data_IF_670489516255
#
_entry.id   IF_670489516255
#
_cell.length_a   1.000
_cell.length_b   1.000
_cell.length_c   1.000
_cell.angle_alpha   90.00
_cell.angle_beta   90.00
_cell.angle_gamma   90.00
#
_symmetry.space_group_name_H-M   'P 1'
#
loop_
_entity.id
_entity.type
_entity.pdbx_description
1 polymer ?
#
# COMPACT_ATOMS: atom_id res chain seq x y z
N UNK A 1 -5.29 -30.15 3.18
CA UNK A 1 -4.11 -30.57 2.62
C UNK A 1 -3.10 -30.96 2.87
N UNK A 2 -2.61 -31.49 3.16
CA UNK A 2 -1.14 -32.25 4.68
C UNK A 2 0.33 -31.40 3.89
N UNK A 3 0.71 -30.39 4.74
CA UNK A 3 1.64 -29.86 4.17
C UNK A 3 3.13 -30.67 4.46
N UNK A 4 4.20 -31.15 3.77
CA UNK A 4 5.26 -31.59 4.02
C UNK A 4 5.83 -30.66 4.92
N UNK A 5 6.77 -31.02 6.09
CA UNK A 5 7.44 -30.65 6.95
C UNK A 5 9.07 -30.15 5.73
N UNK A 6 9.08 -28.54 6.21
CA UNK A 6 10.27 -27.89 5.45
C UNK A 6 11.86 -28.92 5.86
N UNK A 7 12.73 -29.27 4.52
CA UNK A 7 14.02 -30.04 4.49
C UNK A 7 14.89 -28.85 5.47
N UNK A 8 15.22 -28.87 6.55
CA UNK A 8 16.39 -28.39 7.13
C UNK A 8 17.69 -29.05 7.17
N UNK A 9 18.51 -28.23 6.15
CA UNK A 9 19.99 -28.87 5.31
C UNK A 9 20.83 -27.97 6.65
N UNK A 10 20.95 -26.69 5.85
CA UNK A 10 21.70 -25.79 7.01
C UNK A 10 21.80 -25.42 8.45
N UNK A 11 23.00 -24.64 8.89
CA UNK A 11 22.37 -23.99 9.92
C UNK A 11 21.25 -22.76 10.09
N UNK A 12 21.95 -21.96 8.93
CA UNK A 12 20.54 -20.67 8.38
C UNK A 12 19.49 -21.63 8.21
N UNK A 13 19.13 -22.13 7.62
CA UNK A 13 17.63 -23.07 7.38
C UNK A 13 16.91 -22.95 8.68
N UNK A 14 17.64 -23.77 9.89
CA UNK A 14 17.31 -23.97 11.32
C UNK A 14 16.84 -22.16 12.47
N UNK A 15 17.87 -21.70 11.67
CA UNK A 15 17.04 -20.56 11.98
C UNK A 15 16.02 -19.91 12.05
N UNK A 16 16.35 -19.75 10.36
CA UNK A 16 14.85 -19.24 9.28
C UNK A 16 13.93 -19.75 10.01
N UNK A 17 13.59 -21.08 9.71
CA UNK A 17 12.20 -21.78 10.45
C UNK A 17 12.04 -21.66 12.30
N UNK A 18 12.97 -21.21 12.88
CA UNK A 18 12.69 -20.80 14.15
C UNK A 18 12.18 -18.99 14.01
N UNK A 19 13.00 -18.13 13.24
CA UNK A 19 12.35 -17.25 13.11
C UNK A 19 11.19 -16.96 12.27
N UNK A 20 10.85 -17.91 11.57
CA UNK A 20 9.28 -17.98 10.85
C UNK A 20 8.22 -17.59 11.89
N UNK A 21 8.41 -18.39 12.79
CA UNK A 21 6.88 -17.96 13.73
C UNK A 21 7.12 -16.88 14.20
N UNK A 22 8.47 -16.38 14.74
CA UNK A 22 8.34 -14.87 15.63
C UNK A 22 7.47 -13.51 14.73
N UNK A 23 8.11 -13.80 13.46
CA UNK A 23 7.68 -13.00 12.04
C UNK A 23 6.04 -13.20 11.59
N UNK A 24 5.69 -14.62 11.82
CA UNK A 24 4.14 -14.96 12.23
C UNK A 24 3.68 -14.81 12.79
N UNK A 25 3.85 -14.10 14.24
CA UNK A 25 3.19 -13.59 15.16
C UNK A 25 3.20 -11.88 14.95
N UNK A 26 4.53 -11.06 14.03
CA UNK A 26 4.49 -9.94 14.06
C UNK A 26 3.28 -9.90 12.89
N UNK A 27 2.57 -10.53 12.20
CA UNK A 27 2.08 -10.67 10.90
C UNK A 27 0.53 -10.82 10.81
N UNK A 28 0.47 -10.58 12.55
CA UNK A 28 -0.64 -11.49 13.02
C UNK A 28 -1.31 -10.64 13.82
N UNK A 29 -0.43 -10.11 14.73
CA UNK A 29 -0.90 -8.69 15.61
C UNK A 29 -1.00 -7.82 15.10
N UNK A 30 -0.45 -6.82 14.29
CA UNK A 30 0.23 -6.01 12.82
C UNK A 30 -1.20 -5.19 13.32
N UNK A 31 -2.39 -5.86 12.88
CA UNK A 31 -3.93 -4.95 12.93
C UNK A 31 -4.64 -3.99 13.99
N UNK A 32 -4.26 -5.18 14.82
CA UNK A 32 -4.36 -4.98 16.01
C UNK A 32 -3.40 -3.83 16.93
N UNK A 33 -2.08 -4.34 16.43
CA UNK A 33 -1.33 -3.47 17.39
C UNK A 33 -1.35 -2.03 16.77
N UNK A 34 -1.66 -1.17 15.39
CA UNK A 34 -2.14 -0.40 14.95
C UNK A 34 -3.15 0.26 15.36
N UNK A 35 -4.33 -0.39 15.18
CA UNK A 35 -5.56 -0.11 15.84
C UNK A 35 -5.05 0.70 17.31
N UNK A 36 -4.75 0.12 18.53
CA UNK A 36 -4.17 0.24 19.78
C UNK A 36 -3.39 2.01 19.39
N UNK A 37 -2.30 1.84 18.47
CA UNK A 37 -1.95 2.98 18.40
C UNK A 37 -2.86 3.94 18.08
N UNK A 38 -3.68 4.31 16.82
CA UNK A 38 -5.05 5.15 16.55
C UNK A 38 -5.74 5.72 17.56
N UNK A 39 -5.81 4.90 18.96
CA UNK A 39 -6.87 4.79 19.56
C UNK A 39 -6.11 5.88 20.55
N UNK A 40 -4.55 5.62 20.89
CA UNK A 40 -3.61 6.66 21.56
C UNK A 40 -3.97 7.99 21.13
N UNK A 41 -3.39 8.24 19.70
CA UNK A 41 -3.74 9.27 18.54
C UNK A 41 -4.63 10.35 19.26
N UNK A 42 -5.86 9.77 18.36
CA UNK A 42 -7.16 10.20 19.16
C UNK A 42 -7.62 10.87 20.30
N UNK A 43 -6.94 10.58 21.24
CA UNK A 43 -7.04 11.17 22.91
C UNK A 43 -6.06 12.60 22.68
N UNK A 44 -5.03 12.74 21.81
CA UNK A 44 -4.44 14.26 21.89
C UNK A 44 -4.54 15.00 20.59
N UNK A 45 -5.71 15.40 20.48
CA UNK A 45 -6.53 16.49 19.43
C UNK A 45 -6.18 17.32 19.77
N UNK A 46 -5.25 18.08 20.68
CA UNK A 46 -4.71 19.29 20.85
C UNK A 46 -3.82 20.07 20.38
N UNK A 47 -3.16 19.58 19.37
CA UNK A 47 -1.55 20.10 18.37
C UNK A 47 -1.87 20.89 17.53
N UNK A 48 -3.05 20.92 17.02
CA UNK A 48 -3.08 22.41 15.66
C UNK A 48 -2.92 23.46 16.02
N UNK A 49 -1.36 24.29 16.35
CA UNK A 49 -1.08 25.23 16.41
C UNK A 49 -0.03 26.17 16.21
N UNK A 50 0.36 25.33 14.75
CA UNK A 50 1.50 25.82 14.40
C UNK A 50 1.45 26.12 12.76
N UNK A 51 1.58 27.57 12.13
CA UNK A 51 1.44 27.93 11.13
C UNK A 51 1.41 27.38 10.04
N UNK A 52 0.28 27.76 9.82
CA UNK A 52 -0.74 27.25 8.51
C UNK A 52 0.05 27.74 6.71
N UNK A 53 0.89 28.86 6.82
CA UNK A 53 0.83 29.46 5.67
C UNK A 53 1.77 28.74 4.19
N UNK A 54 2.19 27.56 5.30
CA UNK A 54 3.18 26.62 3.69
C UNK A 54 2.80 25.14 3.16
N UNK A 55 1.71 25.21 3.85
CA UNK A 55 1.07 23.50 4.13
C UNK A 55 0.01 23.56 2.57
N UNK A 56 0.22 22.31 1.90
CA UNK A 56 -0.67 22.08 0.72
C UNK A 56 -1.31 21.12 0.74
N UNK A 57 -2.58 21.18 0.57
CA UNK A 57 -3.59 20.05 0.56
C UNK A 57 -3.18 19.02 -0.43
N UNK A 58 -3.73 17.99 -0.07
CA UNK A 58 -3.67 16.62 -0.45
C UNK A 58 -4.78 16.00 -1.86
N UNK A 59 -5.69 17.23 -1.69
CA UNK A 59 -6.98 16.69 -2.94
C UNK A 59 -6.26 16.32 -4.12
N UNK A 60 -5.13 17.55 -4.57
CA UNK A 60 -4.98 16.80 -6.30
C UNK A 60 -4.18 16.11 -6.17
N UNK A 61 -3.71 15.13 -5.19
CA UNK A 61 -3.01 14.02 -5.41
C UNK A 61 -4.10 12.92 -5.83
N UNK A 62 -5.07 13.01 -5.78
CA UNK A 62 -5.69 11.57 -5.51
C UNK A 62 -6.05 11.21 -7.04
N UNK A 63 -5.36 9.83 -7.43
CA UNK A 63 -5.62 9.42 -8.06
C UNK A 63 -6.12 8.54 -8.42
N UNK A 64 -7.35 8.13 -9.38
CA UNK A 64 -8.03 6.84 -9.56
C UNK A 64 -8.01 6.07 -10.75
N UNK A 65 -7.24 4.60 -10.26
CA UNK A 65 -7.21 4.00 -12.38
C UNK A 65 -8.35 2.56 -12.06
N UNK A 66 -8.30 1.97 -12.90
CA UNK A 66 -9.44 0.97 -13.25
C UNK A 66 -8.41 -0.53 -14.11
N UNK A 67 -7.81 -1.34 -13.69
CA UNK A 67 -7.75 -2.28 -14.41
C UNK A 67 -8.53 -3.29 -14.41
N UNK A 68 -8.55 -4.09 -15.67
CA UNK A 68 -9.46 -5.71 -15.90
C UNK A 68 -8.37 -6.50 -15.84
N UNK A 69 -8.66 -7.57 -14.68
CA UNK A 69 -8.11 -8.93 -14.67
C UNK A 69 -8.13 -9.56 -16.18
N UNK A 70 -7.24 -9.62 -16.66
CA UNK A 70 -7.31 -10.38 -18.20
C UNK A 70 -5.98 -11.85 -17.88
N UNK A 71 -6.64 -13.35 -18.47
CA UNK A 71 -5.60 -14.16 -18.52
C UNK A 71 -4.09 -14.24 -17.90
N UNK A 72 -3.23 -13.60 -18.51
CA UNK A 72 -2.23 -13.27 -18.07
C UNK A 72 -2.11 -13.19 -17.12
N UNK A 73 -2.72 -12.01 -16.08
CA UNK A 73 -3.15 -11.76 -15.00
C UNK A 73 -3.20 -12.81 -13.85
N UNK A 74 -3.76 -13.52 -13.92
CA UNK A 74 -3.85 -14.85 -13.01
C UNK A 74 -3.21 -16.27 -13.29
N UNK A 75 -3.58 -16.94 -12.40
CA UNK A 75 -2.69 -18.30 -12.03
C UNK A 75 -4.02 -19.31 -13.25
N UNK A 76 -3.54 -20.45 -13.51
CA UNK A 76 -4.20 -21.18 -14.10
C UNK A 76 -5.82 -21.77 -13.74
N UNK A 77 -5.91 -21.13 -12.50
CA UNK A 77 -7.27 -21.47 -11.54
C UNK A 77 -7.99 -20.08 -11.98
N UNK A 78 -7.33 -19.18 -12.65
CA UNK A 78 -8.04 -17.60 -12.59
C UNK A 78 -7.92 -16.63 -11.61
N UNK A 79 -7.55 -16.97 -10.67
CA UNK A 79 -6.84 -16.52 -9.31
C UNK A 79 -5.91 -15.31 -9.92
N UNK A 80 -6.13 -14.11 -10.01
CA UNK A 80 -5.32 -12.96 -10.44
C UNK A 80 -3.80 -13.28 -9.06
N UNK A 81 -2.61 -12.95 -9.72
CA UNK A 81 -1.56 -12.69 -9.04
C UNK A 81 -1.37 -11.79 -8.01
N UNK A 82 -1.06 -11.67 -6.76
CA UNK A 82 -0.71 -10.93 -5.86
C UNK A 82 0.64 -9.82 -6.11
N UNK A 83 1.40 -10.69 -7.21
CA UNK A 83 2.46 -9.34 -7.57
C UNK A 83 2.04 -8.64 -8.65
N UNK A 84 0.82 -8.68 -9.50
CA UNK A 84 0.58 -8.49 -10.38
C UNK A 84 -0.66 -7.03 -9.77
N UNK A 85 -1.30 -7.18 -9.08
CA UNK A 85 -1.61 -6.07 -7.89
C UNK A 85 -1.05 -4.87 -7.79
N UNK A 86 0.00 -5.79 -6.88
CA UNK A 86 1.03 -5.03 -6.18
C UNK A 86 2.02 -3.55 -7.36
N UNK A 87 2.37 -4.50 -8.59
CA UNK A 87 2.91 -3.40 -9.77
C UNK A 87 1.18 -2.32 -10.44
N UNK A 88 0.34 -2.87 -10.40
CA UNK A 88 -0.63 -1.86 -10.25
C UNK A 88 -0.89 -0.92 -9.03
N UNK A 89 -0.69 -1.46 -8.11
CA UNK A 89 -0.63 -0.24 -6.84
C UNK A 89 0.41 1.03 -7.19
N UNK A 90 1.69 -0.09 -7.06
CA UNK A 90 2.33 0.92 -7.32
C UNK A 90 2.79 1.96 -8.59
N UNK A 91 2.52 1.74 -9.49
CA UNK A 91 2.06 2.92 -10.73
C UNK A 91 0.84 3.94 -10.11
N UNK A 92 0.44 3.40 -9.90
CA UNK A 92 -0.97 4.64 -9.48
C UNK A 92 -0.34 5.42 -8.28
N UNK A 93 0.41 4.92 -6.90
CA UNK A 93 0.93 5.57 -5.91
C UNK A 93 1.97 6.52 -6.17
N UNK A 94 2.67 5.91 -7.54
CA UNK A 94 3.79 6.68 -7.70
C UNK A 94 3.35 8.00 -8.80
N UNK A 95 2.31 7.87 -8.95
CA UNK A 95 1.80 8.93 -10.31
C UNK A 95 1.05 10.22 -9.37
N UNK A 96 0.62 9.48 -8.10
CA UNK A 96 -0.22 10.45 -7.01
C UNK A 96 1.41 10.94 -5.79
N UNK A 97 2.29 10.47 -6.36
CA UNK A 97 3.43 11.28 -4.97
C UNK A 97 4.04 11.88 -6.02
N UNK A 98 4.20 12.33 -7.62
CA UNK A 98 4.37 12.67 -9.05
C UNK A 98 4.00 13.76 -8.29
N UNK A 99 2.34 14.14 -8.20
CA UNK A 99 1.75 15.15 -8.39
C UNK A 99 1.86 16.20 -7.09
N UNK A 100 2.29 15.49 -5.51
CA UNK A 100 3.12 16.85 -4.72
C UNK A 100 4.34 16.86 -5.12
N UNK A 101 5.68 16.19 -5.36
CA UNK A 101 6.74 16.90 -5.75
C UNK A 101 7.21 17.18 -6.85
N UNK A 102 5.95 16.85 -8.20
CA UNK A 102 6.22 17.85 -9.38
C UNK A 102 7.71 17.36 -10.25
N UNK A 103 8.11 15.73 -9.71
CA UNK A 103 9.77 15.20 -9.27
C UNK A 103 9.35 13.50 -10.29
N UNK A 104 10.14 12.98 -10.06
CA UNK A 104 10.24 11.37 -9.95
C UNK A 104 10.62 11.19 -8.91
N UNK A 105 9.03 10.53 -8.57
CA UNK A 105 9.53 9.54 -6.90
C UNK A 105 9.91 8.26 -7.14
N UNK A 106 10.75 7.47 -6.36
CA UNK A 106 10.94 6.13 -6.33
C UNK A 106 10.76 5.68 -4.93
N UNK A 107 10.26 4.86 -5.23
CA UNK A 107 9.87 3.96 -4.07
C UNK A 107 10.48 3.55 -2.91
N UNK A 108 10.77 4.02 -1.58
CA UNK A 108 11.76 3.38 -0.93
C UNK A 108 11.31 2.40 -0.18
N UNK A 109 9.80 2.39 0.00
CA UNK A 109 9.58 0.93 1.15
C UNK A 109 8.14 0.66 0.71
N UNK A 110 7.59 -0.41 0.79
CA UNK A 110 5.96 -0.92 1.00
C UNK A 110 5.54 -1.24 2.55
N UNK A 111 4.62 -0.94 3.19
CA UNK A 111 4.49 -1.27 4.24
C UNK A 111 3.92 -2.71 4.63
N UNK A 112 3.75 -3.77 5.54
CA UNK A 112 2.98 -4.68 5.70
C UNK A 112 1.58 -4.60 5.34
N UNK A 113 1.28 -5.16 4.40
CA UNK A 113 -0.63 -5.34 4.43
C UNK A 113 -0.69 -6.69 3.71
N UNK A 114 -1.99 -7.23 4.25
CA UNK A 114 -2.51 -8.36 3.62
C UNK A 114 -3.42 -8.17 2.49
N UNK A 115 -3.27 -9.23 1.73
CA UNK A 115 -4.94 -9.52 1.14
C UNK A 115 -6.15 -10.39 1.76
N UNK A 116 -7.42 -9.02 1.80
CA UNK A 116 -8.53 -9.49 2.34
C UNK A 116 -9.67 -10.62 1.69
N UNK A 117 -9.35 -10.80 0.32
CA UNK A 117 -10.17 -11.69 -0.52
C UNK A 117 -9.53 -11.80 -1.73
N UNK A 118 -9.95 -12.83 -2.75
CA UNK A 118 -9.55 -13.28 -4.21
C UNK A 118 -10.20 -12.51 -4.89
N UNK A 119 -9.48 -12.00 -6.11
CA UNK A 119 -9.57 -11.42 -7.14
C UNK A 119 -9.61 -12.66 -8.46
N UNK A 120 -10.50 -12.40 -9.32
CA UNK A 120 -10.67 -13.47 -10.75
C UNK A 120 -10.54 -12.95 -11.71
N UNK A 121 -10.59 -13.91 -12.97
CA UNK A 121 -10.26 -13.20 -14.18
C UNK A 121 -11.51 -12.67 -14.27
N UNK A 122 -12.02 -11.19 -15.17
CA UNK A 122 -12.90 -10.83 -15.61
C UNK A 122 -13.15 -9.79 -14.33
N UNK A 123 -12.75 -9.72 -13.49
CA UNK A 123 -12.85 -8.76 -12.05
C UNK A 123 -12.51 -7.48 -12.34
N UNK A 124 -12.81 -5.94 -12.41
CA UNK A 124 -12.67 -4.98 -12.60
C UNK A 124 -11.58 -4.31 -11.09
N UNK A 125 -10.73 -4.08 -11.35
CA UNK A 125 -9.75 -3.44 -10.13
C UNK A 125 -9.76 -2.38 -10.33
N UNK A 126 -10.38 -1.37 -9.26
CA UNK A 126 -10.22 -0.13 -9.00
C UNK A 126 -9.28 0.38 -8.23
N UNK A 127 -7.94 1.07 -8.07
CA UNK A 127 -7.07 1.72 -7.67
C UNK A 127 -7.70 3.08 -6.94
N UNK A 128 -7.54 3.41 -5.89
CA UNK A 128 -7.83 4.85 -5.29
C UNK A 128 -6.59 5.20 -4.31
N UNK A 129 -5.48 6.37 -5.05
CA UNK A 129 -4.71 6.56 -4.24
C UNK A 129 -4.46 7.70 -3.83
N UNK A 130 -3.82 8.20 -2.48
CA UNK A 130 -4.00 10.01 -2.32
C UNK A 130 -2.32 9.73 -1.47
N UNK A 131 -1.71 10.95 -1.23
CA UNK A 131 -0.67 11.32 -0.55
C UNK A 131 -1.55 11.20 0.89
N UNK A 132 -1.09 10.58 2.18
CA UNK A 132 -1.51 10.82 3.23
C UNK A 132 -1.24 12.08 4.28
N UNK A 133 0.60 11.55 4.38
CA UNK A 133 1.32 12.25 4.91
C UNK A 133 2.88 12.75 3.91
N UNK A 134 3.76 13.78 4.58
CA UNK A 134 5.08 14.14 4.37
C UNK A 134 5.86 13.56 5.51
N UNK A 135 7.11 13.21 5.93
CA UNK A 135 8.24 13.44 6.40
C UNK A 135 9.26 13.21 6.17
N UNK A 136 9.70 14.85 6.27
CA UNK A 136 10.70 15.28 5.75
C UNK A 136 11.41 15.11 4.00
N UNK A 137 12.24 14.40 4.01
CA UNK A 137 12.18 13.95 2.66
C UNK A 137 11.91 12.68 2.17
N UNK A 138 10.50 12.31 2.76
CA UNK A 138 9.82 11.32 2.49
C UNK A 138 8.28 11.66 2.47
N UNK A 139 7.38 10.87 1.62
CA UNK A 139 6.14 11.16 1.29
C UNK A 139 5.86 9.37 1.37
N UNK A 140 4.41 9.43 2.15
CA UNK A 140 3.23 8.27 2.12
C UNK A 140 2.40 8.66 1.42
N UNK A 141 2.01 7.48 0.30
CA UNK A 141 0.88 7.23 -0.62
C UNK A 141 0.11 6.12 0.27
N UNK A 142 -1.34 6.47 0.69
CA UNK A 142 -1.85 5.38 1.00
C UNK A 142 -2.80 4.69 -0.74
N UNK A 143 -2.97 3.22 -0.92
CA UNK A 143 -3.45 3.06 -1.93
C UNK A 143 -4.79 2.05 -1.34
N UNK A 144 -5.75 2.22 -1.70
CA UNK A 144 -6.95 0.94 -1.84
C UNK A 144 -7.33 0.86 -2.53
N UNK A 145 -7.74 -1.10 -2.76
CA UNK A 145 -7.61 -1.77 -4.03
C UNK A 145 -9.47 -2.65 -4.33
N UNK A 146 -9.97 -2.39 -5.02
CA UNK A 146 -11.30 -2.56 -4.92
C UNK A 146 -11.65 -3.71 -6.11
N UNK A 147 -11.89 -4.90 -5.90
CA UNK A 147 -12.78 -5.59 -6.90
C UNK A 147 -14.41 -5.59 -7.02
N UNK A 148 -14.51 -5.23 -8.74
CA UNK A 148 -15.77 -5.51 -8.98
C UNK A 148 -16.26 -6.96 -9.80
N UNK A 149 -16.47 -8.10 -9.96
CA UNK A 149 -17.15 -8.90 -10.80
C UNK A 149 -18.50 -8.20 -11.72
N UNK A 150 -18.84 -8.57 -13.18
CA UNK A 150 -19.86 -7.85 -13.60
C UNK A 150 -20.92 -7.42 -13.17
N UNK A 151 -21.58 -8.13 -12.12
CA UNK A 151 -22.76 -7.83 -10.99
C UNK A 151 -22.59 -7.01 -10.08
N UNK A 152 -21.61 -7.36 -9.66
CA UNK A 152 -21.00 -6.30 -8.53
C UNK A 152 -21.11 -4.52 -9.12
N UNK A 153 -20.45 -4.68 -10.33
CA UNK A 153 -20.25 -3.37 -10.85
C UNK A 153 -21.20 -3.09 -10.90
N UNK A 154 -22.36 -3.04 -11.34
CA UNK A 154 -23.56 -2.76 -11.67
C UNK A 154 -24.30 -2.26 -10.25
N UNK A 155 -23.80 -3.04 -9.12
CA UNK A 155 -24.87 -2.94 -7.79
C UNK A 155 -24.07 -1.78 -6.79
N UNK A 156 -22.83 -1.74 -7.70
CA UNK A 156 -21.89 -1.14 -6.66
C UNK A 156 -21.74 -1.46 -5.70
N UNK A 157 -21.20 -3.02 -5.38
CA UNK A 157 -21.22 -3.64 -4.84
C UNK A 157 -19.43 -4.27 -4.25
N UNK A 158 -18.82 -3.25 -3.89
CA UNK A 158 -16.91 -3.48 -4.03
C UNK A 158 -16.80 -4.61 -2.72
N UNK A 159 -15.85 -5.15 -3.70
CA UNK A 159 -14.72 -6.01 -2.69
C UNK A 159 -13.72 -5.65 -2.26
N UNK A 160 -13.52 -5.24 -1.34
CA UNK A 160 -11.89 -4.13 -0.54
C UNK A 160 -11.17 -5.92 -0.78
N UNK A 161 -10.25 -5.84 -1.56
CA UNK A 161 -8.70 -6.51 -1.51
C UNK A 161 -7.73 -6.14 -0.40
N UNK A 162 -7.16 -5.07 -1.03
CA UNK A 162 -5.97 -4.68 0.17
C UNK A 162 -5.89 -3.31 0.09
N UNK A 163 -5.41 -2.74 1.60
CA UNK A 163 -4.99 -1.37 1.39
C UNK A 163 -3.63 -1.19 1.42
N UNK A 164 -2.32 -0.67 0.55
CA UNK A 164 -1.25 -0.59 1.48
C UNK A 164 -0.67 0.84 1.57
N UNK A 165 0.23 0.98 1.92
CA UNK A 165 0.93 2.19 2.16
C UNK A 165 2.27 1.88 1.55
N UNK A 166 2.67 3.01 1.02
CA UNK A 166 3.92 3.31 0.12
C UNK A 166 4.85 4.40 0.43
N UNK A 167 5.85 4.38 0.80
CA UNK A 167 6.51 5.14 0.95
C UNK A 167 7.89 5.60 -0.04
N UNK A 168 7.43 6.82 -0.79
CA UNK A 168 8.19 7.49 -1.72
C UNK A 168 9.59 8.82 -1.53
N UNK A 169 10.97 8.28 -2.00
CA UNK A 169 11.44 9.86 -1.68
C UNK A 169 11.28 10.32 -3.29
N UNK A 170 12.12 11.74 -2.99
CA UNK A 170 12.18 12.17 -4.23
C UNK A 170 13.64 12.89 -5.01
N UNK A 171 13.98 12.53 -5.78
CA UNK A 171 15.37 13.18 -6.10
C UNK A 171 15.72 14.67 -6.97
N UNK A 172 16.26 15.39 -7.23
CA UNK A 172 16.20 16.64 -8.22
C UNK A 172 17.63 15.57 -9.24
N UNK A 173 17.66 17.01 -10.68
CA UNK A 173 18.89 16.82 -11.36
C UNK A 173 20.06 16.04 -11.01
N UNK A 174 20.65 16.43 -9.61
CA UNK A 174 21.47 16.24 -8.90
C UNK A 174 21.57 15.05 -8.49
N UNK A 175 20.73 14.70 -8.21
CA UNK A 175 20.64 13.29 -7.48
C UNK A 175 20.46 13.63 -5.97
N UNK A 176 20.25 14.72 -5.66
CA UNK A 176 20.32 15.20 -4.17
C UNK A 176 18.53 15.17 -3.74
N UNK A 177 18.30 14.25 -2.74
CA UNK A 177 16.89 14.24 -2.48
C UNK A 177 16.39 15.42 -1.71
N UNK A 178 14.54 15.60 -2.25
CA UNK A 178 13.97 16.40 -2.29
C UNK A 178 13.17 16.84 -0.86
N UNK A 179 12.89 17.61 -0.42
CA UNK A 179 12.12 17.76 1.00
C UNK A 179 10.93 18.22 0.19
N UNK A 180 10.01 17.52 1.15
CA UNK A 180 8.60 17.23 0.53
C UNK A 180 8.13 18.70 1.40
N UNK A 181 6.92 19.30 0.70
CA UNK A 181 6.39 20.33 1.74
C UNK A 181 5.22 19.97 2.23
N UNK A 182 5.15 20.48 3.37
CA UNK A 182 4.18 20.06 4.92
C UNK A 182 2.48 19.44 4.30
N UNK A 183 1.59 18.57 3.95
CA UNK A 183 0.61 18.87 3.96
C UNK A 183 -0.27 18.59 5.16
N UNK A 184 -1.68 19.28 4.76
CA UNK A 184 -2.62 19.67 5.38
C UNK A 184 -4.07 18.36 5.01
N UNK A 185 -4.45 17.76 6.38
CA UNK A 185 -5.54 16.42 6.26
C UNK A 185 -6.43 17.38 4.64
#
# INVERSE_FOLDING_TARGET
IELKPVKLLSRQDHLEHSLATERRRIRLDYEQAFQNLLQESNKEDDYYTLKEEDAVSTDLTHVQSIELVLPPHANHHENAFGGQIMAWMETVASISASRLCRSYPILKSVDMFKFRGPSVVGDRLVFNAIVNNTFQNSVEVGVRVEAYNCEEWIKDQARHINSAFLIFNAVNDKGELLAFPRVKP
#
